data_IF_821646890367
#
_entry.id   IF_821646890367
#
_cell.length_a   1.000
_cell.length_b   1.000
_cell.length_c   1.000
_cell.angle_alpha   90.00
_cell.angle_beta   90.00
_cell.angle_gamma   90.00
#
_symmetry.space_group_name_H-M   'P 1'
#
loop_
_entity.id
_entity.type
_entity.pdbx_description
1 polymer ?
#
# COMPACT_ATOMS: atom_id res chain seq x y z
N UNK A 1 3.36 -18.53 -2.60
CA UNK A 1 3.20 -16.95 -2.40
C UNK A 1 4.60 -16.30 -2.17
N UNK A 2 5.30 -15.21 -2.41
CA UNK A 2 5.76 -14.41 -2.56
C UNK A 2 5.90 -12.85 -1.38
N UNK A 3 7.02 -13.17 -0.27
CA UNK A 3 6.77 -12.00 0.68
C UNK A 3 7.86 -10.39 0.30
N UNK A 4 7.48 -9.68 -0.14
CA UNK A 4 8.43 -8.70 -0.31
C UNK A 4 8.75 -8.13 0.92
N UNK A 5 9.56 -7.56 1.60
CA UNK A 5 10.10 -6.03 2.07
C UNK A 5 10.15 -5.16 1.51
N UNK A 6 9.07 -3.88 1.97
CA UNK A 6 9.28 -2.51 1.82
C UNK A 6 9.49 -1.64 2.83
N UNK A 7 10.56 -0.89 2.76
CA UNK A 7 11.82 -0.03 3.63
C UNK A 7 10.60 1.30 3.48
N UNK A 8 10.43 1.82 4.52
CA UNK A 8 9.83 3.40 4.17
C UNK A 8 10.46 4.35 5.24
N UNK A 9 10.27 5.39 5.12
CA UNK A 9 11.24 6.78 5.55
C UNK A 9 10.40 7.19 6.39
N UNK A 10 9.09 7.75 5.84
CA UNK A 10 8.77 8.69 6.59
C UNK A 10 7.63 8.15 7.36
N UNK A 11 6.57 8.80 8.22
CA UNK A 11 5.44 8.49 8.71
C UNK A 11 4.84 8.76 7.95
N UNK A 12 4.16 9.10 6.56
CA UNK A 12 3.26 9.01 5.92
C UNK A 12 4.11 9.09 4.63
N UNK A 13 3.62 8.05 3.71
CA UNK A 13 4.38 8.03 2.59
C UNK A 13 3.95 7.03 1.67
N UNK A 14 3.91 7.13 0.20
CA UNK A 14 3.36 6.09 -0.75
C UNK A 14 4.70 5.90 -1.39
N UNK A 15 4.75 4.42 -1.89
CA UNK A 15 5.72 3.63 -2.38
C UNK A 15 5.39 3.38 -3.46
N UNK A 16 5.64 2.84 -4.69
CA UNK A 16 4.88 2.71 -6.30
C UNK A 16 5.78 1.22 -6.07
N UNK A 17 4.76 0.04 -5.88
CA UNK A 17 5.58 -1.06 -5.84
C UNK A 17 5.54 -2.04 -6.84
N UNK A 18 4.77 -1.18 -7.38
CA UNK A 18 4.16 -1.74 -9.35
C UNK A 18 5.78 -2.68 -9.76
N UNK A 19 6.84 -2.25 -9.73
CA UNK A 19 7.61 -3.07 -10.16
C UNK A 19 8.25 -4.43 -9.57
N UNK A 20 8.48 -4.64 -8.03
CA UNK A 20 8.43 -5.63 -7.38
C UNK A 20 7.46 -6.32 -7.36
N UNK A 21 6.33 -6.05 -7.43
CA UNK A 21 4.90 -7.25 -8.04
C UNK A 21 5.14 -7.66 -9.21
N UNK A 22 5.36 -6.71 -10.03
CA UNK A 22 5.38 -7.47 -11.45
C UNK A 22 7.00 -8.85 -11.74
N UNK A 23 7.61 -8.11 -10.82
CA UNK A 23 9.01 -9.44 -10.75
C UNK A 23 8.71 -10.54 -10.11
N UNK A 24 8.00 -10.17 -9.07
CA UNK A 24 7.68 -11.48 -8.28
C UNK A 24 6.81 -12.52 -9.01
N UNK A 25 6.35 -12.30 -9.77
CA UNK A 25 5.06 -12.98 -10.53
C UNK A 25 5.15 -13.40 -11.67
N UNK A 26 6.60 -12.72 -12.10
CA UNK A 26 7.12 -12.78 -13.66
C UNK A 26 7.77 -14.54 -13.80
N UNK A 27 6.41 -15.04 -14.98
CA UNK A 27 6.52 -16.30 -15.87
C UNK A 27 5.12 -17.32 -15.18
N UNK A 28 4.64 -16.14 -14.44
CA UNK A 28 3.44 -17.43 -13.55
C UNK A 28 2.31 -16.99 -14.12
N UNK A 29 1.39 -18.33 -14.46
CA UNK A 29 0.28 -18.09 -15.05
C UNK A 29 -1.17 -18.43 -13.99
N UNK A 30 -2.09 -17.55 -14.07
CA UNK A 30 -2.84 -17.19 -13.24
C UNK A 30 -4.30 -16.44 -13.91
N UNK A 31 -5.27 -16.24 -13.21
CA UNK A 31 -6.53 -15.58 -13.44
C UNK A 31 -6.24 -14.10 -13.26
N UNK A 32 -5.43 -13.98 -11.90
CA UNK A 32 -5.37 -12.75 -10.88
C UNK A 32 -3.94 -12.59 -10.32
N UNK A 33 -3.83 -11.42 -9.87
CA UNK A 33 -2.62 -11.29 -8.49
C UNK A 33 -3.17 -10.63 -7.37
N UNK A 34 -3.09 -11.10 -6.78
CA UNK A 34 -3.49 -10.57 -5.22
C UNK A 34 -2.34 -10.16 -4.75
N UNK A 35 -2.53 -8.93 -4.17
CA UNK A 35 -1.20 -7.72 -3.21
C UNK A 35 -2.13 -7.89 -1.78
N UNK A 36 -1.52 -8.28 -0.65
CA UNK A 36 -2.06 -8.18 0.40
C UNK A 36 -1.14 -7.93 1.42
N UNK A 37 -1.65 -6.85 2.22
CA UNK A 37 -0.79 -5.91 3.27
C UNK A 37 -1.01 -6.34 4.62
N UNK A 38 -0.09 -7.56 5.55
CA UNK A 38 -0.39 -8.14 6.96
C UNK A 38 -0.18 -6.61 7.61
N UNK A 39 -0.48 -5.37 7.42
CA UNK A 39 -0.39 -4.73 8.82
C UNK A 39 -1.55 -3.84 8.97
N UNK A 40 -2.07 -3.08 10.48
CA UNK A 40 -3.10 -2.72 10.72
C UNK A 40 -2.76 -0.86 10.38
N UNK A 41 -1.43 -0.55 10.56
CA UNK A 41 -1.19 1.18 10.37
C UNK A 41 -0.61 1.41 8.61
N UNK A 42 -0.69 0.14 7.67
CA UNK A 42 -0.44 0.48 6.35
C UNK A 42 -1.43 -0.31 5.65
N UNK A 43 -1.04 0.06 4.32
CA UNK A 43 -2.25 -0.94 3.34
C UNK A 43 -1.74 -0.15 1.55
N UNK A 44 -2.29 -0.77 0.83
CA UNK A 44 -2.28 -0.83 -0.34
C UNK A 44 -3.30 0.19 -1.37
N UNK A 45 -3.19 0.65 -2.56
CA UNK A 45 -3.62 1.08 -2.96
C UNK A 45 -3.30 1.54 -4.52
N UNK A 46 -4.14 1.31 -5.61
CA UNK A 46 -4.16 1.34 -6.89
C UNK A 46 -4.26 3.29 -7.57
N UNK A 47 -3.54 3.73 -7.47
CA UNK A 47 -3.85 5.09 -8.04
C UNK A 47 -2.42 5.36 -9.79
N UNK A 48 -2.76 6.25 -9.54
CA UNK A 48 -1.63 6.87 -10.85
C UNK A 48 -0.29 7.38 -10.64
N UNK A 49 0.85 6.47 -11.67
CA UNK A 49 1.99 6.69 -10.96
C UNK A 49 2.67 7.47 -11.79
N UNK A 50 1.94 8.32 -12.67
CA UNK A 50 2.79 9.21 -13.78
C UNK A 50 3.63 10.46 -13.10
N UNK A 51 2.56 11.18 -11.92
CA UNK A 51 2.99 12.52 -12.05
C UNK A 51 3.46 12.40 -10.79
N UNK A 52 4.71 12.05 -10.16
CA UNK A 52 5.29 12.45 -8.81
C UNK A 52 4.37 13.54 -7.77
N UNK A 53 4.31 14.51 -8.29
CA UNK A 53 3.39 15.78 -7.74
C UNK A 53 2.35 15.09 -7.15
N UNK A 54 1.15 14.24 -7.58
CA UNK A 54 0.27 14.02 -7.40
C UNK A 54 0.21 12.77 -6.02
N UNK A 55 1.65 12.41 -5.88
CA UNK A 55 2.13 11.36 -4.61
C UNK A 55 2.05 12.26 -4.07
N UNK A 56 2.76 13.61 -4.24
CA UNK A 56 2.88 14.75 -2.63
C UNK A 56 1.32 14.92 -2.17
N UNK A 57 0.75 15.50 -3.09
CA UNK A 57 -1.17 15.73 -2.81
C UNK A 57 -1.42 14.37 -2.37
N UNK A 58 -1.34 13.16 -2.42
CA UNK A 58 -2.24 12.12 -1.81
C UNK A 58 -1.69 12.43 -0.50
N UNK A 59 -0.28 11.96 -0.14
CA UNK A 59 0.14 11.95 0.87
C UNK A 59 -0.34 13.15 2.23
N UNK A 60 -0.29 14.63 1.98
CA UNK A 60 -0.53 15.22 2.72
C UNK A 60 -1.89 15.24 2.84
N UNK A 61 -3.23 14.70 1.98
CA UNK A 61 -4.45 14.53 1.65
C UNK A 61 -4.81 13.65 2.52
N UNK A 62 -3.71 12.27 2.46
CA UNK A 62 -4.12 10.95 3.60
C UNK A 62 -3.54 11.24 4.98
N UNK A 63 -2.47 12.49 5.09
CA UNK A 63 -2.15 12.78 6.63
C UNK A 63 -2.73 13.75 7.28
N UNK A 64 -4.17 14.35 6.60
CA UNK A 64 -5.05 15.59 6.93
C UNK A 64 -6.51 14.86 7.39
N UNK A 65 -6.85 13.61 6.84
CA UNK A 65 -7.45 12.70 6.62
C UNK A 65 -8.48 12.89 8.15
N UNK A 66 -7.64 12.42 9.22
CA UNK A 66 -8.11 12.59 10.52
C UNK A 66 -7.00 13.70 11.11
N UNK A 67 -7.29 13.26 12.29
CA UNK A 67 -6.71 14.75 13.13
C UNK A 67 -5.97 14.05 14.47
N UNK A 68 -4.59 13.93 14.41
CA UNK A 68 -3.90 13.50 15.53
C UNK A 68 -4.11 13.88 16.76
N UNK A 69 -4.96 15.33 16.92
CA UNK A 69 -5.29 15.76 18.44
C UNK A 69 -6.80 15.39 18.44
N UNK A 70 -7.48 14.37 17.83
CA UNK A 70 -8.81 14.45 18.36
C UNK A 70 -8.64 12.95 19.61
N UNK A 71 -9.92 12.91 20.12
CA UNK A 71 -10.03 12.37 21.52
C UNK A 71 -9.73 11.06 21.18
N UNK A 72 -8.57 10.46 21.06
CA UNK A 72 -8.16 8.76 20.83
C UNK A 72 -8.01 8.31 21.74
N UNK A 73 -8.54 7.02 22.42
CA UNK A 73 -8.31 6.14 23.12
C UNK A 73 -7.17 5.05 23.44
N UNK A 74 -6.89 4.69 22.27
CA UNK A 74 -6.06 3.88 21.97
C UNK A 74 -4.54 4.34 22.04
N UNK A 75 -3.92 3.80 22.92
CA UNK A 75 -2.23 4.17 23.29
C UNK A 75 -1.63 3.11 23.95
N UNK A 76 -0.97 2.72 22.92
CA UNK A 76 -0.08 1.20 23.49
C UNK A 76 1.24 1.35 23.31
N UNK A 77 2.00 0.37 23.17
CA UNK A 77 3.22 0.37 24.19
C UNK A 77 4.28 0.72 22.81
N UNK A 78 3.53 0.91 21.18
CA UNK A 78 4.32 1.49 20.15
C UNK A 78 4.02 2.97 20.14
N UNK A 79 2.70 3.57 21.04
CA UNK A 79 2.99 5.13 21.28
C UNK A 79 1.34 5.45 20.54
N UNK A 80 0.81 6.24 20.55
CA UNK A 80 -0.37 6.79 20.06
C UNK A 80 -1.08 7.30 18.75
N UNK A 81 -0.71 5.68 17.94
CA UNK A 81 -0.65 6.03 16.25
C UNK A 81 -2.28 5.51 16.11
N UNK A 82 -3.66 6.15 17.11
CA UNK A 82 -4.59 5.84 16.56
C UNK A 82 -5.56 6.43 15.30
N UNK A 83 -4.63 7.60 14.97
CA UNK A 83 -4.66 8.38 13.30
C UNK A 83 -4.10 7.32 12.29
N UNK A 84 -3.22 6.35 12.31
CA UNK A 84 -2.69 5.76 11.48
C UNK A 84 -3.19 4.91 11.17
N UNK A 85 -3.66 3.88 12.07
CA UNK A 85 -4.72 2.90 11.91
C UNK A 85 -6.27 3.42 11.24
N UNK A 86 -6.41 4.58 11.44
CA UNK A 86 -7.93 5.08 10.96
C UNK A 86 -7.73 5.46 9.68
N UNK A 87 -6.63 6.02 9.01
CA UNK A 87 -5.89 6.61 7.93
C UNK A 87 -5.65 5.08 7.29
N UNK A 88 -4.86 4.14 7.51
CA UNK A 88 -5.19 2.81 7.02
C UNK A 88 -6.41 2.45 6.02
N UNK A 89 -7.30 2.05 7.31
CA UNK A 89 -8.31 1.60 6.64
C UNK A 89 -9.35 2.63 6.16
N UNK A 90 -9.34 4.17 5.89
CA UNK A 90 -9.94 5.31 5.16
C UNK A 90 -9.34 5.40 3.59
N UNK A 91 -7.89 5.32 3.68
CA UNK A 91 -7.16 5.70 2.57
C UNK A 91 -6.74 4.64 1.98
N UNK A 92 -6.75 3.54 2.64
CA UNK A 92 -6.36 2.46 1.32
C UNK A 92 -6.87 1.21 2.08
N UNK A 93 -6.57 -0.58 1.44
CA UNK A 93 -6.90 -1.35 1.67
C UNK A 93 -5.68 -2.30 1.63
N UNK A 94 -5.83 -3.34 2.70
CA UNK A 94 -5.44 -4.89 3.07
C UNK A 94 -5.09 -5.14 1.69
N UNK A 95 -5.59 -5.15 0.44
CA UNK A 95 -5.68 -5.87 -0.47
C UNK A 95 -5.69 -5.23 -1.68
N UNK A 96 -5.19 -5.59 -2.94
CA UNK A 96 -5.46 -5.24 -3.94
C UNK A 96 -5.78 -6.62 -4.88
N UNK A 97 -6.49 -6.41 -6.19
CA UNK A 97 -6.44 -7.70 -6.87
C UNK A 97 -6.63 -7.16 -8.08
N UNK A 98 -5.72 -7.92 -8.84
CA UNK A 98 -5.26 -7.45 -10.76
C UNK A 98 -5.41 -8.60 -11.59
N UNK A 99 -6.14 -8.35 -12.44
CA UNK A 99 -6.23 -9.61 -13.51
C UNK A 99 -5.07 -9.72 -14.12
N UNK A 100 -4.57 -10.71 -14.37
CA UNK A 100 -3.42 -11.26 -15.12
C UNK A 100 -4.45 -11.25 -17.03
N UNK A 101 -3.43 -10.43 -17.59
CA UNK A 101 -3.83 -10.67 -19.05
C UNK A 101 -2.63 -10.54 -19.81
N UNK A 102 -2.26 -11.64 -20.86
CA UNK A 102 -1.37 -12.23 -21.60
C UNK A 102 -0.11 -12.58 -20.73
N UNK A 103 -0.27 -13.15 -19.61
CA UNK A 103 0.87 -13.25 -18.50
C UNK A 103 1.16 -11.59 -17.94
N UNK A 104 0.57 -10.60 -18.31
CA UNK A 104 1.03 -9.10 -17.42
C UNK A 104 0.54 -8.57 -16.55
N UNK A 105 0.28 -8.33 -15.85
CA UNK A 105 -0.64 -7.10 -14.56
C UNK A 105 -0.97 -6.28 -15.15
N UNK A 106 -2.76 -6.69 -15.23
CA UNK A 106 -4.06 -6.18 -16.40
C UNK A 106 -3.80 -4.43 -16.18
N UNK A 107 -3.22 -3.67 -15.47
CA UNK A 107 -2.99 -2.40 -14.74
C UNK A 107 -3.43 -1.83 -16.20
N UNK A 108 -4.55 -0.30 -16.16
CA UNK A 108 -4.57 0.33 -16.69
C UNK A 108 -3.25 1.29 -17.16
N UNK A 109 -3.08 2.20 -17.94
CA UNK A 109 -1.82 2.81 -18.45
C UNK A 109 -1.28 3.72 -17.72
N UNK A 110 -2.11 4.79 -16.75
CA UNK A 110 -1.57 5.24 -15.49
C UNK A 110 -1.49 4.68 -14.45
N UNK A 111 -2.28 3.51 -14.17
CA UNK A 111 -2.36 2.63 -12.51
C UNK A 111 -1.40 2.62 -12.44
N UNK A 112 -0.34 2.07 -10.97
CA UNK A 112 0.76 1.57 -10.42
C UNK A 112 -0.32 1.07 -9.30
N UNK A 113 0.36 0.48 -8.11
CA UNK A 113 0.44 -0.57 -6.99
C UNK A 113 0.85 0.42 -5.77
N UNK A 114 0.55 1.09 -5.32
CA UNK A 114 1.39 1.63 -4.07
C UNK A 114 1.09 0.95 -2.67
N UNK A 115 2.35 1.36 -2.33
CA UNK A 115 1.84 0.34 -0.38
C UNK A 115 2.38 2.37 0.28
N UNK A 116 1.11 2.28 1.01
CA UNK A 116 0.83 2.93 1.83
C UNK A 116 1.37 3.25 3.23
N UNK A 117 1.62 3.88 3.59
CA UNK A 117 2.36 3.67 5.14
C UNK A 117 2.10 5.09 6.31
N UNK A 118 1.51 4.51 6.95
CA UNK A 118 0.72 5.71 8.16
C UNK A 118 1.21 5.36 9.11
N UNK A 119 2.43 5.06 9.64
CA UNK A 119 3.13 4.84 10.74
C UNK A 119 4.44 4.09 10.78
N UNK A 120 5.14 5.04 9.80
CA UNK A 120 6.34 4.78 9.97
C UNK A 120 7.56 5.92 10.34
N UNK A 121 8.95 5.34 10.35
CA UNK A 121 9.43 4.64 9.40
C UNK A 121 9.32 3.43 9.70
N UNK A 122 9.17 2.20 9.18
CA UNK A 122 9.33 0.92 9.23
C UNK A 122 10.05 0.14 8.33
N UNK A 123 10.33 -1.47 9.02
CA UNK A 123 10.33 -2.41 7.88
C UNK A 123 9.19 -2.83 7.60
N UNK A 124 8.25 -3.25 6.66
CA UNK A 124 6.78 -3.77 6.24
C UNK A 124 7.00 -5.23 5.21
N UNK A 125 6.08 -6.00 5.46
CA UNK A 125 6.22 -7.04 4.54
C UNK A 125 4.75 -6.80 3.65
N UNK A 126 4.63 -7.57 2.30
CA UNK A 126 3.84 -7.45 1.36
C UNK A 126 3.82 -8.87 0.81
N UNK A 127 2.64 -9.67 0.55
CA UNK A 127 2.58 -10.82 0.48
C UNK A 127 2.16 -10.78 -1.56
N UNK A 128 2.57 -11.66 -2.02
CA UNK A 128 1.73 -11.03 -3.57
C UNK A 128 1.66 -12.99 -3.88
N UNK A 129 0.66 -13.37 -4.53
CA UNK A 129 0.16 -14.54 -4.78
C UNK A 129 -0.60 -14.70 -6.03
N UNK A 130 -0.41 -15.55 -6.72
CA UNK A 130 -1.25 -15.63 -8.45
C UNK A 130 -2.77 -16.43 -8.10
N UNK A 131 -3.67 -16.36 -8.30
CA UNK A 131 -4.76 -17.10 -7.70
C UNK A 131 -5.12 -17.84 -9.25
N UNK A 132 -4.88 -18.95 -9.74
CA UNK A 132 -5.71 -19.61 -10.30
C UNK A 132 -6.90 -20.00 -10.66
#
# INVERSE_FOLDING_TARGET
>A
MHELTVTTERHTQLLDITAQVRDAVRGEEGAAVLVYVPHTTAGVTINEKIDPELVDDLERAYGRLVGDDWDWKHDDADGPNAPSHARASLASSPQVLIPLRDGALGLGTYQGIFFCEFDGPRDRKVYVTTLH
#
